data_IF_289823673846
#
_entry.id   IF_289823673846
#
_cell.length_a   1.000
_cell.length_b   1.000
_cell.length_c   1.000
_cell.angle_alpha   90.00
_cell.angle_beta   90.00
_cell.angle_gamma   90.00
#
_symmetry.space_group_name_H-M   'P 1'
#
loop_
_entity.id
_entity.type
_entity.pdbx_description
1 polymer ?
#
# COMPACT_ATOMS: atom_id res chain seq x y z
N UNK A 1 10.56 -14.21 -4.95
CA UNK A 1 11.49 -13.22 -5.69
C UNK A 1 10.80 -12.97 -7.30
N UNK A 2 10.96 -11.24 -7.17
CA UNK A 2 10.25 -10.98 -8.19
C UNK A 2 11.16 -10.45 -9.27
N UNK A 3 11.30 -11.09 -10.57
CA UNK A 3 12.24 -10.43 -11.53
C UNK A 3 11.54 -9.82 -13.11
N UNK A 4 12.15 -8.67 -13.33
CA UNK A 4 11.61 -7.64 -14.35
C UNK A 4 12.88 -7.38 -15.61
N UNK A 5 12.46 -7.41 -16.67
CA UNK A 5 13.32 -6.71 -17.81
C UNK A 5 13.26 -5.08 -17.62
N UNK A 6 14.47 -5.26 -18.25
CA UNK A 6 14.73 -3.95 -17.34
C UNK A 6 14.89 -3.38 -19.08
N UNK A 7 15.04 -3.74 -19.96
CA UNK A 7 15.65 -3.64 -21.31
C UNK A 7 15.26 -4.88 -22.19
N UNK A 8 16.03 -4.99 -23.48
CA UNK A 8 15.53 -6.19 -24.37
C UNK A 8 16.85 -7.19 -23.35
N UNK A 9 17.85 -6.79 -23.61
CA UNK A 9 19.07 -7.48 -22.38
C UNK A 9 19.33 -7.66 -21.08
N UNK A 10 18.72 -6.39 -20.14
CA UNK A 10 18.76 -6.39 -18.88
C UNK A 10 17.20 -7.19 -18.28
N UNK A 11 18.30 -7.31 -17.19
CA UNK A 11 17.54 -8.40 -15.87
C UNK A 11 17.10 -7.33 -14.87
N UNK A 12 16.36 -7.98 -13.75
CA UNK A 12 15.95 -7.35 -12.84
C UNK A 12 15.57 -8.10 -11.95
N UNK A 13 15.65 -8.67 -10.30
CA UNK A 13 15.09 -9.25 -9.71
C UNK A 13 15.18 -8.94 -8.06
N UNK A 14 13.78 -8.63 -7.24
CA UNK A 14 13.62 -8.47 -6.09
C UNK A 14 13.56 -9.75 -5.52
N UNK A 15 14.41 -9.59 -4.61
CA UNK A 15 13.80 -10.87 -3.23
C UNK A 15 13.82 -10.44 -1.75
N UNK A 16 12.33 -11.04 -1.57
CA UNK A 16 12.20 -10.62 0.14
C UNK A 16 12.45 -12.13 0.86
N UNK A 17 12.89 -11.68 1.97
CA UNK A 17 13.20 -12.64 3.28
C UNK A 17 12.17 -12.88 3.84
N UNK A 18 12.22 -13.64 4.46
CA UNK A 18 10.79 -13.98 5.64
C UNK A 18 11.19 -12.67 6.92
N UNK A 19 11.82 -11.62 7.12
CA UNK A 19 12.04 -10.72 8.05
C UNK A 19 11.44 -9.41 7.49
N UNK A 20 10.75 -9.85 5.72
CA UNK A 20 10.17 -8.67 5.42
C UNK A 20 11.34 -7.52 4.40
N UNK A 21 12.46 -7.52 5.04
CA UNK A 21 14.07 -7.62 4.05
C UNK A 21 14.05 -7.47 2.41
N UNK A 22 14.34 -6.95 1.53
CA UNK A 22 14.37 -7.25 0.16
C UNK A 22 15.37 -6.81 -0.29
N UNK A 23 16.29 -7.98 -1.22
CA UNK A 23 17.18 -7.97 -2.50
C UNK A 23 16.93 -7.64 -3.43
N UNK A 24 17.01 -6.16 -4.04
CA UNK A 24 17.29 -5.97 -5.43
C UNK A 24 18.56 -6.52 -6.07
N UNK A 25 18.48 -7.09 -6.77
CA UNK A 25 19.41 -7.45 -8.23
C UNK A 25 19.16 -7.15 -9.32
N UNK A 26 20.54 -6.51 -10.15
CA UNK A 26 20.69 -5.83 -11.27
C UNK A 26 21.15 -6.62 -12.31
N UNK A 27 21.21 -7.19 -13.37
CA UNK A 27 22.02 -7.31 -14.04
C UNK A 27 21.75 -6.95 -15.63
N UNK A 28 22.55 -6.06 -15.89
CA UNK A 28 23.00 -5.56 -17.34
C UNK A 28 23.42 -6.35 -18.30
N UNK A 29 22.61 -5.82 -19.28
CA UNK A 29 23.22 -7.12 -20.46
C UNK A 29 24.74 -7.08 -21.06
N UNK A 30 25.35 -6.04 -20.69
CA UNK A 30 26.79 -5.36 -20.83
C UNK A 30 27.50 -6.27 -19.84
N UNK A 31 28.45 -7.08 -20.09
CA UNK A 31 29.52 -7.77 -18.91
C UNK A 31 30.43 -6.83 -18.02
N UNK A 32 30.24 -5.61 -18.82
CA UNK A 32 31.46 -4.61 -18.40
C UNK A 32 30.99 -4.11 -17.42
N UNK A 33 29.52 -3.93 -16.75
CA UNK A 33 28.95 -3.57 -16.12
C UNK A 33 28.72 -3.70 -15.05
N UNK A 34 29.18 -5.00 -14.70
CA UNK A 34 28.93 -6.24 -13.50
C UNK A 34 27.42 -5.71 -12.94
N UNK A 35 27.05 -7.06 -11.96
CA UNK A 35 25.70 -7.08 -11.81
C UNK A 35 25.63 -6.25 -10.25
N UNK A 36 24.48 -5.53 -10.22
CA UNK A 36 24.62 -4.08 -8.91
C UNK A 36 23.72 -5.17 -7.75
N UNK A 37 23.65 -4.98 -6.75
CA UNK A 37 23.07 -5.88 -5.49
C UNK A 37 22.57 -4.71 -4.57
N UNK A 38 21.58 -3.98 -4.10
CA UNK A 38 20.71 -3.42 -3.25
C UNK A 38 20.22 -4.10 -1.93
N UNK A 39 20.54 -3.97 -1.31
CA UNK A 39 19.14 -4.06 0.06
C UNK A 39 18.68 -3.46 0.46
N UNK A 40 17.50 -3.36 0.80
CA UNK A 40 16.03 -2.68 1.28
C UNK A 40 15.29 -3.33 2.19
N UNK A 41 15.03 -2.40 3.50
CA UNK A 41 14.33 -2.74 4.49
C UNK A 41 12.77 -3.60 4.07
N UNK A 42 12.47 -3.28 2.85
CA UNK A 42 11.13 -3.89 2.76
C UNK A 42 11.07 -4.04 1.14
N UNK A 43 9.86 -4.72 0.63
CA UNK A 43 9.58 -4.75 -0.59
C UNK A 43 9.41 -3.13 -1.07
N UNK A 44 8.85 -2.26 -0.67
CA UNK A 44 8.32 -0.92 -0.75
C UNK A 44 9.34 -0.36 -1.08
N UNK A 45 10.85 -0.73 -0.42
CA UNK A 45 11.89 0.22 -0.43
C UNK A 45 12.41 -0.25 -1.41
N UNK A 46 12.30 -1.69 -1.77
CA UNK A 46 13.20 -2.17 -2.95
C UNK A 46 12.97 -1.66 -4.50
N UNK A 47 11.13 -1.02 -4.21
CA UNK A 47 10.22 -1.40 -5.70
C UNK A 47 11.17 0.13 -5.85
N UNK A 48 11.09 1.52 -4.95
CA UNK A 48 11.31 2.65 -4.98
C UNK A 48 12.93 2.63 -5.43
N UNK A 49 13.91 1.94 -4.44
CA UNK A 49 15.00 2.01 -5.45
C UNK A 49 15.23 1.41 -7.04
N UNK A 50 14.12 0.63 -6.91
CA UNK A 50 14.67 0.22 -8.51
C UNK A 50 13.89 1.57 -9.57
N UNK A 51 12.62 2.37 -9.25
CA UNK A 51 12.60 3.33 -9.77
C UNK A 51 13.05 4.25 -9.38
N UNK A 52 13.79 4.90 -8.52
CA UNK A 52 14.93 5.89 -8.27
C UNK A 52 15.73 5.86 -9.29
N UNK A 53 16.60 4.36 -9.68
CA UNK A 53 17.54 4.29 -10.20
C UNK A 53 17.42 4.08 -12.03
N UNK A 54 15.88 4.50 -12.55
CA UNK A 54 15.85 4.65 -13.16
C UNK A 54 15.86 2.89 -14.26
N UNK A 55 15.48 2.11 -13.30
CA UNK A 55 15.62 0.58 -13.64
C UNK A 55 14.31 0.23 -14.12
N UNK A 56 12.94 1.09 -13.75
CA UNK A 56 11.82 1.01 -14.13
C UNK A 56 11.32 1.94 -15.29
N UNK A 57 11.60 1.68 -16.66
CA UNK A 57 11.33 2.85 -17.67
C UNK A 57 10.06 2.33 -17.91
N UNK A 58 8.75 2.66 -17.81
CA UNK A 58 7.66 2.54 -18.36
C UNK A 58 7.25 2.14 -19.64
N UNK A 59 8.57 1.80 -20.28
CA UNK A 59 8.26 1.07 -21.57
C UNK A 59 8.77 -0.24 -21.60
N UNK A 60 9.07 -0.85 -21.25
CA UNK A 60 9.98 -1.83 -20.94
C UNK A 60 9.31 -3.53 -19.70
N UNK A 61 7.78 -3.13 -19.43
CA UNK A 61 7.13 -4.08 -18.94
C UNK A 61 6.67 -5.13 -20.11
N UNK A 62 7.28 -5.74 -20.73
CA UNK A 62 6.73 -6.96 -21.57
C UNK A 62 6.29 -7.42 -20.40
N UNK A 63 4.94 -8.19 -20.51
CA UNK A 63 4.12 -9.32 -19.83
C UNK A 63 4.92 -10.29 -19.08
N UNK A 64 5.59 -10.72 -18.92
CA UNK A 64 6.42 -12.05 -18.24
C UNK A 64 7.05 -11.28 -16.71
N UNK A 65 6.66 -10.85 -16.02
CA UNK A 65 6.71 -10.98 -14.65
C UNK A 65 7.14 -12.58 -13.99
N UNK A 66 8.29 -13.30 -14.60
CA UNK A 66 8.46 -15.27 -14.33
C UNK A 66 9.24 -14.80 -12.78
N UNK A 67 8.13 -14.67 -11.55
CA UNK A 67 8.28 -15.58 -10.66
C UNK A 67 9.20 -17.03 -10.71
N UNK A 68 10.43 -17.03 -10.60
CA UNK A 68 10.62 -18.62 -10.36
C UNK A 68 10.90 -18.84 -8.85
N UNK A 69 10.16 -20.27 -8.62
CA UNK A 69 10.09 -20.82 -7.63
C UNK A 69 12.11 -20.96 -7.33
N UNK A 70 11.78 -20.49 -5.56
CA UNK A 70 13.33 -20.53 -4.83
C UNK A 70 13.53 -22.12 -5.21
N UNK A 71 15.06 -21.93 -5.24
CA UNK A 71 15.62 -23.47 -4.93
C UNK A 71 15.84 -23.72 -3.96
N UNK A 72 15.40 -24.98 -3.64
CA UNK A 72 15.14 -25.20 -1.80
C UNK A 72 17.04 -24.89 -1.33
N UNK A 73 16.44 -24.50 -0.20
CA UNK A 73 17.52 -24.28 0.69
C UNK A 73 17.03 -25.74 1.73
N UNK A 74 18.32 -26.41 1.49
CA UNK A 74 17.93 -27.61 2.37
C UNK A 74 17.40 -27.15 3.58
N UNK A 75 16.50 -27.54 3.93
CA UNK A 75 16.02 -27.67 5.24
C UNK A 75 15.97 -29.02 5.31
N UNK A 76 15.75 -29.13 7.48
CA UNK A 76 15.90 -30.65 7.65
C UNK A 76 14.50 -31.59 6.97
N UNK A 77 15.38 -32.95 7.31
CA UNK A 77 14.71 -33.64 7.24
C UNK A 77 13.36 -33.91 6.64
N UNK A 78 12.93 -34.62 5.24
CA UNK A 78 11.21 -34.22 5.36
C UNK A 78 10.26 -35.31 5.80
N UNK A 79 10.81 -36.31 6.49
CA UNK A 79 10.45 -36.88 6.45
C UNK A 79 8.99 -36.75 8.03
N UNK A 80 9.24 -35.26 8.59
CA UNK A 80 8.52 -34.73 9.32
C UNK A 80 7.20 -33.59 9.44
N UNK A 81 7.53 -33.56 7.97
CA UNK A 81 6.71 -32.43 7.55
C UNK A 81 4.88 -33.08 7.34
N UNK A 82 4.24 -32.53 7.74
CA UNK A 82 2.73 -32.77 7.28
C UNK A 82 2.78 -32.72 5.60
N UNK A 83 1.43 -33.13 5.14
CA UNK A 83 1.80 -33.29 3.60
C UNK A 83 1.28 -31.56 3.23
N UNK A 84 2.37 -31.03 2.36
CA UNK A 84 1.56 -29.86 1.76
C UNK A 84 0.02 -29.85 1.82
N UNK A 85 -0.95 -29.00 2.60
CA UNK A 85 -1.76 -28.88 2.20
C UNK A 85 -2.28 -27.85 0.77
N UNK A 86 -3.23 -28.57 0.07
CA UNK A 86 -3.71 -28.18 -1.18
C UNK A 86 -3.57 -26.38 -1.04
N UNK A 87 -3.33 -25.70 -2.28
CA UNK A 87 -3.22 -24.76 -2.37
C UNK A 87 -5.06 -24.21 -1.83
N UNK A 88 -5.03 -23.06 -1.40
CA UNK A 88 -6.41 -22.59 -1.66
C UNK A 88 -6.40 -21.27 -2.23
N UNK A 89 -6.93 -21.47 -3.52
CA UNK A 89 -6.81 -20.05 -4.28
C UNK A 89 -8.05 -19.35 -4.18
N UNK A 90 -8.96 -19.52 -3.10
CA UNK A 90 -10.68 -18.82 -2.89
C UNK A 90 -9.71 -18.10 -1.56
N UNK A 91 -8.99 -18.10 -0.99
CA UNK A 91 -8.41 -17.57 0.29
C UNK A 91 -7.99 -16.03 0.29
N UNK A 92 -7.64 -15.96 -1.17
CA UNK A 92 -6.46 -14.85 -1.42
C UNK A 92 -7.50 -13.84 -1.52
N UNK A 93 -8.32 -13.79 -2.94
CA UNK A 93 -9.81 -13.01 -2.98
C UNK A 93 -10.18 -12.16 -1.14
N UNK A 94 -10.31 -13.55 -0.76
CA UNK A 94 -11.45 -13.04 1.13
C UNK A 94 -10.07 -12.42 1.41
N UNK A 95 -9.36 -12.56 2.11
CA UNK A 95 -8.53 -11.74 2.53
C UNK A 95 -7.98 -10.67 2.36
N UNK A 96 -7.36 -10.33 1.07
CA UNK A 96 -7.52 -9.52 0.26
C UNK A 96 -8.52 -8.33 0.50
N UNK A 97 -9.89 -8.57 0.33
CA UNK A 97 -11.73 -7.75 -0.09
C UNK A 97 -11.28 -7.32 1.79
N UNK A 98 -11.13 -7.88 2.59
CA UNK A 98 -11.02 -8.03 4.29
C UNK A 98 -9.98 -7.32 4.77
N UNK A 99 -9.11 -7.19 4.02
CA UNK A 99 -7.64 -6.17 4.39
C UNK A 99 -7.78 -4.90 4.04
N UNK A 100 -8.37 -5.17 2.65
CA UNK A 100 -8.47 -3.64 2.17
C UNK A 100 -9.33 -2.53 2.37
N UNK A 101 -10.56 -3.16 3.10
CA UNK A 101 -11.35 -2.52 3.83
C UNK A 101 -11.38 -2.41 5.60
N UNK A 102 -10.88 -3.04 5.99
CA UNK A 102 -9.97 -2.59 6.99
C UNK A 102 -8.79 -1.10 7.08
N UNK A 103 -7.93 -1.28 5.85
CA UNK A 103 -6.92 -0.63 5.57
C UNK A 103 -7.79 0.84 4.82
N UNK A 104 -8.79 0.55 4.10
CA UNK A 104 -9.66 1.72 3.98
C UNK A 104 -10.20 2.64 5.30
N UNK A 105 -10.51 2.37 6.87
CA UNK A 105 -10.68 2.74 7.49
C UNK A 105 -9.97 3.12 9.05
N UNK A 106 -8.86 2.72 8.27
CA UNK A 106 -7.63 2.87 8.97
C UNK A 106 -6.62 3.97 8.88
N UNK A 107 -7.19 4.36 6.99
CA UNK A 107 -6.23 5.25 6.31
C UNK A 107 -7.29 6.64 7.17
N UNK A 108 -8.71 6.29 7.02
CA UNK A 108 -9.70 7.48 7.31
C UNK A 108 -9.57 7.80 8.34
N UNK A 109 -9.67 7.40 9.35
CA UNK A 109 -9.14 7.61 11.01
C UNK A 109 -8.17 8.59 10.96
N UNK A 110 -6.62 7.56 10.28
CA UNK A 110 -5.43 8.50 10.30
C UNK A 110 -5.78 10.18 10.13
N UNK A 111 -6.20 10.03 8.67
CA UNK A 111 -6.46 11.55 8.42
C UNK A 111 -7.55 12.59 9.26
N UNK A 112 -8.67 11.84 9.81
CA UNK A 112 -9.38 12.76 10.22
C UNK A 112 -8.63 12.98 11.52
N UNK A 113 -8.14 11.93 12.17
CA UNK A 113 -7.50 12.25 13.75
C UNK A 113 -6.30 13.15 13.86
N UNK A 114 -5.35 12.90 12.33
CA UNK A 114 -3.97 14.27 12.22
C UNK A 114 -5.01 15.46 12.38
N UNK A 115 -6.17 16.01 11.47
CA UNK A 115 -6.70 17.18 10.86
C UNK A 115 -7.28 17.60 12.01
N UNK A 116 -8.30 16.93 12.77
CA UNK A 116 -8.66 17.33 14.21
C UNK A 116 -7.51 17.52 15.20
N UNK A 117 -6.32 16.92 15.24
CA UNK A 117 -5.17 17.65 16.26
C UNK A 117 -4.73 18.32 15.81
N UNK A 118 -4.44 19.08 14.76
CA UNK A 118 -3.76 20.10 14.29
C UNK A 118 -4.82 21.18 14.46
N UNK A 119 -6.41 20.87 14.49
CA UNK A 119 -6.74 22.01 14.46
C UNK A 119 -7.46 22.41 15.45
N UNK A 120 -7.29 21.63 17.08
CA UNK A 120 -7.66 21.66 18.34
C UNK A 120 -9.14 21.20 17.71
N UNK A 121 -9.62 20.46 17.15
CA UNK A 121 -10.77 19.50 17.14
C UNK A 121 -11.58 20.17 16.11
N UNK A 122 -11.44 21.51 15.49
CA UNK A 122 -12.32 22.44 14.79
C UNK A 122 -12.82 21.85 13.75
N UNK A 123 -12.06 20.61 12.94
CA UNK A 123 -11.85 19.87 11.74
C UNK A 123 -12.49 18.67 12.33
N UNK A 124 -13.49 17.40 11.91
CA UNK A 124 -13.63 15.96 11.68
C UNK A 124 -14.05 15.78 13.83
N UNK A 125 -14.13 16.78 14.36
CA UNK A 125 -13.98 16.25 15.86
C UNK A 125 -15.54 15.38 15.71
N UNK A 126 -16.63 15.44 15.51
CA UNK A 126 -17.76 14.88 15.34
C UNK A 126 -18.22 13.90 14.20
N UNK A 127 -17.37 13.74 13.42
CA UNK A 127 -17.28 12.76 12.32
C UNK A 127 -16.04 11.52 13.06
N UNK A 128 -15.37 11.99 13.49
CA UNK A 128 -14.49 10.89 14.11
C UNK A 128 -15.50 9.59 14.80
N UNK A 129 -15.96 10.03 15.84
CA UNK A 129 -16.63 8.69 16.52
C UNK A 129 -17.09 7.89 15.91
N UNK A 130 -18.12 8.21 14.81
CA UNK A 130 -18.42 7.16 13.31
C UNK A 130 -17.32 6.91 12.64
N UNK A 131 -16.30 7.18 12.51
CA UNK A 131 -14.79 6.73 11.91
C UNK A 131 -14.68 5.23 12.40
N UNK A 132 -14.42 5.97 13.72
CA UNK A 132 -13.97 4.78 14.85
C UNK A 132 -14.90 3.48 15.45
N UNK A 133 -16.23 3.59 15.07
CA UNK A 133 -17.21 2.49 15.32
C UNK A 133 -16.87 2.08 13.71
N UNK A 134 -16.48 2.50 12.46
CA UNK A 134 -16.21 1.90 11.21
C UNK A 134 -15.11 1.41 11.24
N UNK A 135 -14.06 1.36 11.87
CA UNK A 135 -13.01 1.01 11.95
C UNK A 135 -12.86 0.15 12.83
N UNK A 136 -13.60 -0.15 14.03
CA UNK A 136 -13.69 -1.32 15.35
C UNK A 136 -14.51 -2.49 14.02
N UNK A 137 -15.73 -2.16 13.68
CA UNK A 137 -16.76 -3.28 12.77
C UNK A 137 -15.92 -4.12 11.80
N UNK A 138 -14.95 -3.11 10.81
CA UNK A 138 -13.77 -3.82 10.03
C UNK A 138 -13.12 -4.58 10.64
N UNK A 139 -12.08 -4.36 11.91
CA UNK A 139 -11.39 -5.18 12.49
C UNK A 139 -12.24 -5.88 13.06
N UNK A 140 -13.23 -6.49 13.53
CA UNK A 140 -13.87 -7.08 14.20
C UNK A 140 -13.68 -8.15 13.18
N UNK A 141 -14.93 -7.58 11.55
CA UNK A 141 -14.81 -9.12 10.57
C UNK A 141 -13.19 -9.01 9.90
N UNK A 142 -12.66 -8.55 9.92
CA UNK A 142 -11.08 -8.84 9.78
C UNK A 142 -10.57 -9.82 10.57
N UNK A 143 -10.64 -10.16 11.81
CA UNK A 143 -10.04 -11.09 13.17
C UNK A 143 -10.97 -12.76 12.70
N UNK A 144 -12.29 -12.22 12.40
CA UNK A 144 -13.03 -13.08 12.31
C UNK A 144 -12.73 -14.57 11.01
N UNK A 145 -12.28 -13.38 10.07
CA UNK A 145 -12.38 -14.30 8.92
C UNK A 145 -10.22 -15.00 8.84
N UNK A 146 -9.98 -14.01 10.22
CA UNK A 146 -8.32 -14.53 10.03
C UNK A 146 -8.78 -15.83 10.96
N UNK A 147 -9.53 -15.84 12.00
CA UNK A 147 -9.58 -17.64 12.85
C UNK A 147 -10.22 -18.31 11.96
N UNK A 148 -10.99 -18.22 10.67
CA UNK A 148 -11.83 -19.37 9.54
C UNK A 148 -10.46 -19.55 8.45
N UNK A 149 -9.41 -19.44 8.48
CA UNK A 149 -8.59 -18.99 7.66
C UNK A 149 -7.28 -19.46 8.43
N UNK A 150 -6.79 -19.56 9.25
CA UNK A 150 -5.46 -19.34 10.57
C UNK A 150 -4.89 -20.78 10.09
N UNK A 151 -5.88 -22.17 10.17
CA UNK A 151 -5.45 -23.18 10.42
C UNK A 151 -4.85 -23.51 8.38
N UNK A 152 -5.03 -22.31 7.57
CA UNK A 152 -4.88 -22.90 6.13
C UNK A 152 -3.54 -21.86 5.68
N UNK A 153 -2.97 -20.99 6.59
CA UNK A 153 -2.05 -19.69 6.28
C UNK A 153 -0.55 -19.78 6.93
N UNK A 154 -0.79 -21.08 7.97
CA UNK A 154 0.96 -21.23 7.82
C UNK A 154 1.25 -20.25 8.91
N UNK A 155 2.40 -20.62 9.28
CA UNK A 155 3.27 -19.83 10.71
C UNK A 155 3.80 -18.43 10.50
N UNK A 156 4.09 -18.44 9.01
CA UNK A 156 4.81 -17.01 9.01
C UNK A 156 3.42 -16.05 8.56
N UNK A 157 2.33 -16.31 8.32
CA UNK A 157 1.76 -15.59 8.17
C UNK A 157 0.60 -14.77 9.41
N UNK A 158 0.36 -16.36 10.55
CA UNK A 158 -0.30 -16.00 11.40
C UNK A 158 0.81 -15.16 12.30
N UNK A 159 2.15 -15.08 12.29
CA UNK A 159 3.05 -14.32 13.27
C UNK A 159 2.60 -12.66 12.63
N UNK A 160 2.36 -12.21 11.81
CA UNK A 160 2.15 -11.47 10.95
C UNK A 160 0.39 -10.98 11.79
N UNK A 161 -0.26 -11.50 11.45
CA UNK A 161 -1.86 -11.65 12.07
C UNK A 161 -1.92 -10.95 13.54
N UNK A 162 -0.75 -11.41 14.15
CA UNK A 162 -0.37 -10.87 15.89
C UNK A 162 -0.30 -9.66 16.34
N UNK A 163 0.61 -9.43 15.16
CA UNK A 163 1.63 -7.98 15.46
C UNK A 163 -0.21 -6.99 14.80
N UNK A 164 0.01 -7.06 13.46
CA UNK A 164 -1.47 -6.00 13.32
C UNK A 164 -2.75 -6.43 14.25
N UNK A 165 -2.71 -6.79 14.80
CA UNK A 165 -3.91 -7.11 16.12
C UNK A 165 -3.77 -6.35 17.18
N UNK A 166 -1.68 -6.45 17.48
CA UNK A 166 -1.65 -5.38 18.46
C UNK A 166 -1.45 -3.94 17.78
N UNK A 167 -0.82 -3.97 16.78
CA UNK A 167 -0.85 -2.57 16.66
C UNK A 167 -2.56 -1.92 16.65
N UNK A 168 -3.62 -2.92 16.24
CA UNK A 168 -4.80 -1.84 16.02
C UNK A 168 -5.20 -1.65 17.28
N UNK A 169 -5.03 -2.54 18.02
CA UNK A 169 -4.94 -2.48 19.84
C UNK A 169 -4.59 -1.22 20.35
N UNK A 170 -3.57 -1.33 19.98
CA UNK A 170 -2.68 0.14 20.27
C UNK A 170 -3.37 1.15 20.14
N UNK A 171 -3.37 1.66 18.35
CA UNK A 171 -4.82 2.76 17.91
C UNK A 171 -5.36 3.13 18.76
N UNK A 172 -6.91 1.93 19.22
CA UNK A 172 -7.98 2.33 19.63
C UNK A 172 -7.38 3.03 21.04
N UNK A 173 -6.74 2.23 21.69
CA UNK A 173 -6.05 2.82 23.41
C UNK A 173 -5.69 4.20 23.63
N UNK A 174 -5.12 4.60 22.71
CA UNK A 174 -4.12 5.59 22.23
C UNK A 174 -5.54 6.65 21.62
N UNK A 175 -6.50 6.71 21.29
CA UNK A 175 -7.99 7.61 20.59
C UNK A 175 -7.85 8.53 22.23
N UNK A 176 -8.01 7.86 22.91
CA UNK A 176 -8.65 9.42 24.36
C UNK A 176 -7.31 10.01 24.27
N UNK A 177 -5.69 9.95 23.94
CA UNK A 177 -4.87 10.98 24.16
C UNK A 177 -4.66 11.80 22.51
N UNK A 178 -5.61 11.62 21.48
CA UNK A 178 -5.61 12.46 20.20
C UNK A 178 -6.80 13.23 20.89
N UNK A 179 -7.95 12.53 21.28
CA UNK A 179 -9.27 13.60 22.14
C UNK A 179 -8.76 14.60 22.58
N UNK A 180 -8.41 14.69 23.64
CA UNK A 180 -7.54 15.59 24.42
C UNK A 180 -5.89 15.95 24.41
N UNK A 181 -5.57 15.90 22.99
CA UNK A 181 -4.86 16.88 22.18
C UNK A 181 -3.37 16.55 22.79
N UNK A 182 -3.12 15.46 23.05
CA UNK A 182 -1.69 15.18 24.36
C UNK A 182 -1.18 14.44 22.71
N UNK A 183 -1.22 14.22 21.66
CA UNK A 183 -0.73 13.36 20.35
C UNK A 183 -0.18 14.49 19.52
N UNK A 184 0.60 14.34 18.85
CA UNK A 184 1.16 15.55 17.66
C UNK A 184 0.51 14.83 16.58
N UNK A 185 -0.02 15.62 15.72
CA UNK A 185 -0.27 15.46 13.88
C UNK A 185 0.14 14.45 13.62
N UNK A 186 1.69 14.94 13.36
CA UNK A 186 2.77 13.77 13.27
C UNK A 186 2.87 12.25 13.65
N UNK A 187 2.83 11.97 14.71
CA UNK A 187 2.35 10.86 15.80
C UNK A 187 1.84 9.76 15.68
N UNK A 188 0.48 11.42 15.29
CA UNK A 188 -0.87 9.93 14.61
C UNK A 188 -0.40 9.23 13.17
N UNK A 189 -0.68 10.74 12.12
CA UNK A 189 0.23 9.69 10.42
C UNK A 189 1.27 8.45 10.95
N UNK A 190 2.23 8.55 12.15
CA UNK A 190 3.32 7.76 12.11
C UNK A 190 2.68 6.57 12.96
N UNK A 191 2.11 6.47 13.24
CA UNK A 191 1.26 5.15 13.86
C UNK A 191 0.40 4.27 13.28
N UNK A 192 -0.28 5.17 12.47
CA UNK A 192 -1.06 4.48 11.74
C UNK A 192 -0.91 3.93 10.43
N UNK A 193 0.28 4.88 10.09
CA UNK A 193 0.98 4.25 9.09
C UNK A 193 2.20 3.26 9.49
N UNK A 194 2.56 2.85 10.52
CA UNK A 194 3.29 1.33 10.85
C UNK A 194 2.15 0.68 10.74
N UNK A 195 0.87 0.80 11.30
CA UNK A 195 0.16 -0.42 11.18
C UNK A 195 -0.40 -0.81 10.03
N UNK A 196 -1.15 0.06 9.24
CA UNK A 196 -1.08 0.09 7.63
C UNK A 196 0.28 -1.05 6.72
N UNK A 197 1.49 -0.63 7.55
CA UNK A 197 2.53 -1.31 6.65
C UNK A 197 2.56 -2.96 6.78
N UNK A 198 2.08 -2.96 8.72
CA UNK A 198 2.46 -4.44 9.01
C UNK A 198 0.91 -5.07 7.93
N UNK A 199 -0.48 -4.62 8.21
CA UNK A 199 -1.57 -4.96 7.21
C UNK A 199 -1.03 -5.02 5.91
N UNK A 200 -0.45 -4.25 4.96
CA UNK A 200 0.15 -4.30 3.73
C UNK A 200 1.29 -5.64 3.80
N UNK A 201 1.70 -5.60 4.66
CA UNK A 201 2.52 -6.90 5.02
C UNK A 201 2.22 -8.35 4.59
N UNK A 202 0.74 -8.23 5.23
CA UNK A 202 -0.52 -9.56 5.30
C UNK A 202 -0.53 -9.87 3.72
N UNK A 203 -0.75 -8.87 2.91
CA UNK A 203 -1.25 -9.01 1.06
C UNK A 203 0.04 -9.09 0.71
N UNK A 204 1.33 -8.94 1.17
CA UNK A 204 2.54 -9.27 0.00
C UNK A 204 2.61 -11.23 0.85
N UNK A 205 2.37 -11.82 1.80
CA UNK A 205 2.72 -12.87 2.44
C UNK A 205 1.76 -13.81 1.47
N UNK A 206 0.52 -13.06 1.72
CA UNK A 206 -0.83 -13.82 1.19
C UNK A 206 -0.64 -13.62 -0.76
N UNK A 207 0.25 -12.73 -1.09
CA UNK A 207 0.40 -12.71 -2.46
C UNK A 207 1.69 -14.22 -2.92
N UNK A 208 2.63 -13.90 -2.06
CA UNK A 208 3.44 -15.34 -2.14
C UNK A 208 2.56 -16.83 -2.07
N UNK A 209 1.90 -16.82 -0.84
CA UNK A 209 1.28 -17.91 -0.54
C UNK A 209 0.20 -18.58 -1.89
N UNK A 210 -0.52 -18.02 -1.87
CA UNK A 210 -1.87 -17.97 -2.46
C UNK A 210 -1.71 -17.91 -4.22
N UNK A 211 -1.25 -17.20 -4.66
CA UNK A 211 -1.37 -16.81 -5.58
C UNK A 211 -0.74 -18.28 -6.67
N UNK A 212 -1.65 -18.73 -7.39
CA UNK A 212 -0.61 -19.49 -8.79
C UNK A 212 -0.19 -18.79 -9.82
N UNK A 213 0.49 -19.77 -10.46
CA UNK A 213 1.16 -19.14 -11.43
C UNK A 213 0.31 -18.20 -12.35
N UNK A 214 -0.76 -18.81 -12.95
CA UNK A 214 -1.73 -17.78 -13.97
C UNK A 214 -1.98 -16.85 -13.62
N UNK A 215 -2.70 -16.83 -12.24
CA UNK A 215 -3.44 -15.46 -11.58
C UNK A 215 -2.46 -14.49 -10.85
N UNK A 216 -1.16 -14.96 -10.64
CA UNK A 216 -0.22 -13.87 -10.16
C UNK A 216 -0.06 -12.42 -10.40
N UNK A 217 -0.36 -12.45 -11.28
CA UNK A 217 -0.44 -10.39 -12.31
C UNK A 217 -1.30 -10.00 -11.79
N UNK A 218 -2.26 -10.81 -11.68
CA UNK A 218 -3.73 -9.97 -11.54
C UNK A 218 -3.40 -9.93 -9.86
N UNK A 219 -3.04 -10.91 -9.10
CA UNK A 219 -3.01 -10.86 -7.82
C UNK A 219 -2.12 -9.78 -7.16
N UNK A 220 -0.45 -9.81 -7.85
CA UNK A 220 0.19 -8.81 -7.38
C UNK A 220 -0.37 -6.92 -8.25
N UNK A 221 -1.46 -7.33 -9.48
CA UNK A 221 -1.71 -5.68 -8.95
C UNK A 221 -2.61 -5.10 -7.91
N UNK A 222 -3.37 -5.94 -7.44
CA UNK A 222 -4.22 -5.98 -6.56
C UNK A 222 -3.55 -5.20 -4.76
N UNK A 223 -2.45 -6.02 -4.48
CA UNK A 223 -1.59 -5.74 -3.85
C UNK A 223 -0.55 -4.07 -4.10
N UNK A 224 -0.21 -4.29 -5.43
CA UNK A 224 0.32 -2.71 -5.70
C UNK A 224 -0.85 -1.67 -5.83
N UNK A 225 -1.88 -1.91 -6.10
CA UNK A 225 -2.79 -0.67 -5.91
C UNK A 225 -3.22 -0.15 -4.75
N UNK A 226 -2.83 -1.86 -3.61
CA UNK A 226 -2.71 -0.87 -2.08
C UNK A 226 -1.87 -0.43 -1.73
N UNK A 227 -0.69 -0.54 -2.40
CA UNK A 227 0.57 0.54 -1.58
C UNK A 227 0.04 2.21 -2.17
N UNK A 228 -0.21 1.54 -3.46
CA UNK A 228 -0.64 3.32 -4.05
C UNK A 228 -1.90 4.09 -3.37
N UNK A 229 -2.41 3.09 -3.26
CA UNK A 229 -4.05 4.14 -2.02
C UNK A 229 -3.57 4.90 -0.86
N UNK A 230 -2.04 3.60 -0.41
CA UNK A 230 -1.61 3.72 0.95
C UNK A 230 -0.97 5.16 1.38
N UNK A 231 0.28 5.45 -0.40
CA UNK A 231 0.78 6.53 -0.34
C UNK A 231 -0.05 7.97 -0.69
N UNK A 232 -1.10 7.53 -1.02
CA UNK A 232 -2.73 8.99 -1.32
C UNK A 232 -3.25 9.18 0.07
N UNK A 233 -2.86 8.22 0.93
CA UNK A 233 -3.13 8.46 2.58
C UNK A 233 -3.17 9.16 3.11
N UNK A 234 -1.57 8.57 3.28
CA UNK A 234 -0.52 9.33 4.11
C UNK A 234 -0.40 11.11 3.90
N UNK A 235 -0.63 11.05 2.17
CA UNK A 235 0.00 12.79 1.63
C UNK A 235 -1.35 13.07 2.10
N UNK A 236 -3.07 12.20 2.37
CA UNK A 236 -4.14 13.20 2.43
C UNK A 236 -4.07 13.69 3.90
N UNK A 237 -3.47 12.68 5.37
CA UNK A 237 -3.39 13.14 6.47
C UNK A 237 -2.38 14.08 7.14
N UNK A 238 -1.09 13.97 5.75
CA UNK A 238 -0.13 14.81 6.89
C UNK A 238 -0.44 16.36 5.69
N UNK A 239 -0.21 16.43 4.59
CA UNK A 239 -0.81 17.59 4.48
C UNK A 239 -2.59 18.36 4.93
N UNK A 240 -3.23 17.42 5.00
CA UNK A 240 -4.66 18.29 5.57
C UNK A 240 -3.98 18.77 7.10
N UNK A 241 -2.81 18.14 8.08
CA UNK A 241 -2.35 18.67 9.09
C UNK A 241 -2.10 19.93 9.36
N UNK A 242 -1.28 19.81 7.88
CA UNK A 242 -0.56 21.69 8.12
C UNK A 242 -1.40 22.25 7.38
N UNK A 243 -2.59 21.54 6.52
CA UNK A 243 -3.54 22.92 6.24
C UNK A 243 -4.51 23.24 7.31
N UNK A 244 -4.42 22.14 8.16
CA UNK A 244 -5.34 22.09 10.07
C UNK A 244 -4.69 23.67 10.76
N UNK A 245 -3.53 23.32 10.29
CA UNK A 245 -2.57 23.89 11.16
C UNK A 245 -2.11 25.58 10.97
N UNK A 246 -2.45 25.81 9.30
CA UNK A 246 -2.12 26.79 8.85
C UNK A 246 -0.58 26.83 8.60
N UNK A 247 0.30 25.68 8.49
CA UNK A 247 1.65 25.50 8.38
C UNK A 247 1.89 24.87 7.56
N UNK A 248 2.13 24.52 6.14
CA UNK A 248 2.85 23.52 5.71
C UNK A 248 4.33 24.24 5.47
N UNK A 249 5.17 22.71 6.18
CA UNK A 249 6.59 23.06 6.18
C UNK A 249 6.93 22.57 4.59
N UNK A 250 8.21 22.90 4.84
CA UNK A 250 9.56 22.49 3.47
C UNK A 250 9.68 20.98 3.55
N UNK A 251 9.11 20.32 4.87
CA UNK A 251 9.66 18.90 5.26
C UNK A 251 7.95 18.26 4.79
N UNK A 252 7.09 18.53 4.70
CA UNK A 252 5.80 18.35 3.80
C UNK A 252 5.84 18.04 2.63
N UNK A 253 5.91 19.50 2.00
CA UNK A 253 6.51 19.24 0.46
C UNK A 253 7.27 18.45 0.17
N UNK A 254 8.09 18.19 0.49
CA UNK A 254 9.42 17.13 0.48
C UNK A 254 8.82 15.76 0.75
N UNK A 255 7.85 15.62 1.31
CA UNK A 255 6.98 14.69 1.85
C UNK A 255 6.21 14.32 0.61
N UNK A 256 5.29 15.60 0.45
CA UNK A 256 4.25 15.18 -0.98
C UNK A 256 4.70 14.53 -2.47
N UNK A 257 5.82 15.43 -2.62
CA UNK A 257 6.81 15.31 -3.86
C UNK A 257 7.35 14.06 -3.74
N UNK A 258 7.59 12.85 -2.76
CA UNK A 258 7.87 11.74 -2.55
C UNK A 258 6.61 10.71 -2.54
N UNK A 259 5.72 11.04 -1.88
CA UNK A 259 4.51 10.10 -1.95
C UNK A 259 4.00 10.39 -3.18
N UNK A 260 3.60 11.05 -4.23
CA UNK A 260 3.25 11.53 -5.46
C UNK A 260 4.13 10.60 -6.33
N UNK A 261 5.40 10.73 -6.10
CA UNK A 261 6.36 9.94 -6.89
C UNK A 261 6.09 8.57 -6.70
N UNK A 262 6.52 8.00 -5.80
CA UNK A 262 5.91 7.04 -5.39
C UNK A 262 4.36 6.49 -5.54
N UNK A 263 3.24 6.71 -5.22
CA UNK A 263 2.07 6.64 -5.97
C UNK A 263 2.30 6.63 -7.42
N UNK A 264 3.17 7.39 -8.57
CA UNK A 264 3.12 7.00 -9.61
C UNK A 264 3.44 5.91 -10.21
N UNK A 265 4.49 5.41 -9.64
CA UNK A 265 5.44 4.34 -9.68
C UNK A 265 4.53 3.09 -9.62
N UNK A 266 3.77 2.96 -8.11
CA UNK A 266 2.73 2.00 -7.65
C UNK A 266 1.50 1.87 -9.14
N UNK A 267 1.21 2.67 -9.69
CA UNK A 267 0.12 3.15 -10.83
C UNK A 267 0.96 2.13 -12.05
N UNK A 268 2.15 2.45 -12.38
CA UNK A 268 2.51 2.02 -13.52
C UNK A 268 2.70 0.84 -13.64
N UNK A 269 2.97 0.29 -12.50
CA UNK A 269 3.58 -1.22 -11.69
C UNK A 269 2.19 -2.09 -12.12
N UNK A 270 0.93 -1.28 -11.39
CA UNK A 270 -0.80 -1.92 -11.81
C UNK A 270 -1.07 -1.89 -13.19
N UNK A 271 -0.93 -0.66 -14.03
CA UNK A 271 -0.68 -0.64 -15.58
C UNK A 271 -0.60 -1.73 -16.24
N UNK A 272 0.75 -2.27 -15.80
CA UNK A 272 1.28 -3.33 -16.54
C UNK A 272 1.49 -4.39 -16.30
N UNK A 273 0.34 -5.12 -14.65
CA UNK A 273 0.30 -6.29 -14.46
C UNK A 273 -1.35 -6.59 -14.67
N UNK A 274 -2.02 -5.39 -14.82
CA UNK A 274 -3.28 -5.62 -14.14
C UNK A 274 -3.90 -6.56 -15.42
N UNK A 275 -5.34 -7.23 -15.68
CA UNK A 275 -6.04 -7.08 -16.26
C UNK A 275 -6.51 -6.04 -17.50
N UNK A 276 -6.68 -6.23 -18.40
CA UNK A 276 -7.29 -5.25 -20.01
C UNK A 276 -8.53 -4.21 -18.97
N UNK A 277 -9.64 -5.00 -18.48
CA UNK A 277 -10.67 -3.86 -17.57
C UNK A 277 -10.04 -3.17 -16.96
N UNK A 278 -9.11 -3.87 -15.77
CA UNK A 278 -8.90 -3.16 -14.54
C UNK A 278 -7.79 -1.80 -15.42
N UNK A 279 -6.97 -2.00 -15.76
CA UNK A 279 -6.40 -1.02 -16.52
C UNK A 279 -6.91 0.12 -17.09
N UNK A 280 -8.22 -0.55 -18.46
CA UNK A 280 -9.15 0.74 -18.81
C UNK A 280 -9.93 1.43 -17.68
N UNK A 281 -9.92 0.95 -16.17
CA UNK A 281 -10.62 1.38 -15.37
C UNK A 281 -9.44 2.68 -14.62
N UNK A 282 -8.66 2.33 -14.56
CA UNK A 282 -7.54 3.30 -14.09
C UNK A 282 -6.82 4.55 -15.25
N UNK A 283 -7.17 3.98 -15.89
CA UNK A 283 -6.78 5.35 -17.75
C UNK A 283 -7.92 6.04 -17.21
N UNK A 284 -9.50 5.85 -17.07
CA UNK A 284 -10.14 6.25 -16.77
C UNK A 284 -10.40 7.52 -15.72
N UNK A 285 -10.01 6.93 -14.65
CA UNK A 285 -9.96 7.86 -13.17
C UNK A 285 -8.83 8.48 -13.53
N UNK A 286 -7.65 8.56 -14.12
CA UNK A 286 -6.67 9.33 -14.51
C UNK A 286 -6.73 10.20 -15.36
N UNK A 287 -7.68 9.76 -16.60
CA UNK A 287 -8.68 11.22 -17.28
C UNK A 287 -9.06 11.81 -16.60
N UNK A 288 -9.80 11.46 -15.61
CA UNK A 288 -11.34 11.99 -14.92
C UNK A 288 -10.79 13.78 -14.24
N UNK A 289 -12.07 15.26 -14.52
CA UNK A 289 -11.41 16.42 -13.81
C UNK A 289 -11.14 16.31 -12.66
N UNK A 290 -11.72 15.07 -11.56
CA UNK A 290 -11.01 15.24 -9.96
C UNK A 290 -9.88 14.97 -9.88
N UNK A 291 -9.16 13.98 -10.86
CA UNK A 291 -7.92 13.61 -10.82
C UNK A 291 -6.95 14.98 -11.15
N UNK A 292 -7.23 15.25 -11.92
CA UNK A 292 -6.59 17.45 -12.39
C UNK A 292 -7.01 17.93 -11.85
N UNK A 293 -8.14 17.86 -10.80
CA UNK A 293 -8.48 19.19 -10.06
C UNK A 293 -7.09 18.56 -8.77
N UNK A 294 -6.98 17.13 -8.29
CA UNK A 294 -6.29 16.94 -7.59
C UNK A 294 -5.10 17.19 -8.12
N UNK A 295 -4.13 16.77 -9.04
CA UNK A 295 -3.01 17.36 -9.52
C UNK A 295 -2.87 18.54 -9.16
N UNK A 296 -3.64 19.37 -10.14
CA UNK A 296 -3.32 21.00 -9.29
C UNK A 296 -3.30 21.81 -8.19
N UNK A 297 -3.80 20.66 -7.18
CA UNK A 297 -3.96 21.35 -5.85
C UNK A 297 -2.31 20.83 -5.45
N UNK A 298 -1.96 19.65 -5.65
CA UNK A 298 -0.37 19.37 -4.92
C UNK A 298 0.41 19.99 -5.88
N UNK A 299 0.54 20.47 -6.91
CA UNK A 299 1.28 21.62 -7.57
C UNK A 299 1.37 22.67 -7.37
N UNK A 300 0.17 23.27 -6.63
CA UNK A 300 0.63 24.62 -5.91
C UNK A 300 0.98 24.33 -5.09
N UNK A 301 0.57 23.13 -3.87
CA UNK A 301 1.38 22.96 -2.70
C UNK A 301 2.65 22.89 -2.88
N UNK A 302 2.88 22.33 -3.47
CA UNK A 302 4.24 22.02 -4.12
C UNK A 302 5.02 23.11 -3.91
N UNK A 303 4.69 24.44 -5.03
CA UNK A 303 5.43 25.71 -5.81
C UNK A 303 5.29 26.35 -4.01
N UNK A 304 4.92 26.34 -3.22
CA UNK A 304 4.45 26.84 -1.87
C UNK A 304 3.08 28.02 -2.18
N UNK A 305 2.27 27.93 -2.85
CA UNK A 305 1.10 28.46 -3.46
C UNK A 305 0.20 28.21 -3.01
N UNK A 306 -0.15 27.64 -1.91
CA UNK A 306 -1.31 27.28 -0.71
C UNK A 306 -1.92 28.70 -0.82
N UNK A 307 -1.84 30.21 -0.55
CA UNK A 307 -2.19 30.99 -0.51
C UNK A 307 -3.08 31.20 -1.46
N UNK A 308 -3.00 31.41 -2.70
CA UNK A 308 -3.67 31.26 -3.94
C UNK A 308 -4.60 30.39 -3.95
N UNK A 309 -5.08 29.35 -3.59
CA UNK A 309 -6.02 28.68 -3.50
C UNK A 309 -7.21 28.77 -2.33
N UNK A 310 -8.53 28.68 -2.76
CA UNK A 310 -9.48 28.43 -1.69
C UNK A 310 -9.12 26.99 -0.98
N UNK A 311 -8.10 26.81 -0.40
CA UNK A 311 -8.44 25.21 0.05
C UNK A 311 -7.75 25.17 1.37
N UNK A 312 -8.71 24.21 2.29
CA UNK A 312 -8.71 24.32 3.72
C UNK A 312 -9.00 22.93 3.59
N UNK A 313 -8.43 22.24 5.09
CA UNK A 313 -8.08 20.73 5.18
C UNK A 313 -9.31 20.06 5.24
N UNK A 314 -10.37 20.40 4.97
CA UNK A 314 -11.54 19.90 4.47
C UNK A 314 -11.70 19.41 3.16
N UNK A 315 -11.66 20.68 2.72
CA UNK A 315 -11.16 20.39 0.89
C UNK A 315 -10.23 19.48 0.39
N UNK A 316 -9.03 19.81 1.21
CA UNK A 316 -8.30 18.85 0.79
C UNK A 316 -8.56 17.35 1.19
N UNK A 317 -8.72 16.88 2.23
CA UNK A 317 -8.99 15.82 2.72
C UNK A 317 -10.44 14.88 1.77
N UNK A 318 -11.62 15.89 1.15
CA UNK A 318 -12.17 15.33 0.03
C UNK A 318 -11.84 14.98 -0.88
N UNK A 319 -11.08 16.07 -1.58
CA UNK A 319 -10.14 15.98 -2.81
C UNK A 319 -9.54 14.75 -2.68
N UNK A 320 -8.66 14.21 -1.70
CA UNK A 320 -8.09 13.10 -1.60
C UNK A 320 -8.78 12.03 -1.80
N UNK A 321 -9.65 12.30 -1.13
CA UNK A 321 -10.70 10.72 -0.81
C UNK A 321 -11.49 10.40 -1.89
N UNK A 322 -11.47 11.39 -3.00
CA UNK A 322 -12.65 10.86 -4.27
C UNK A 322 -11.49 10.09 -4.67
N UNK A 323 -10.18 10.40 -4.95
CA UNK A 323 -9.02 9.40 -5.49
C UNK A 323 -8.94 8.24 -5.08
N UNK A 324 -8.82 8.07 -3.43
CA UNK A 324 -8.95 7.17 -3.06
C UNK A 324 -10.02 5.88 -3.17
N UNK A 325 -10.81 6.71 -3.05
CA UNK A 325 -12.54 5.74 -3.45
C UNK A 325 -12.41 5.40 -4.97
N UNK A 326 -11.89 5.90 -5.79
CA UNK A 326 -11.75 5.55 -7.18
C UNK A 326 -10.74 4.32 -7.51
N UNK A 327 -9.34 4.41 -6.78
CA UNK A 327 -8.52 3.26 -6.34
C UNK A 327 -9.42 2.33 -5.87
N UNK A 328 -10.10 2.24 -4.52
CA UNK A 328 -10.44 1.16 -3.90
C UNK A 328 -12.10 0.40 -5.05
N UNK A 329 -12.29 1.41 -5.99
CA UNK A 329 -13.25 0.74 -6.81
C UNK A 329 -12.31 0.17 -7.80
N UNK A 330 -11.20 0.43 -8.12
CA UNK A 330 -10.54 0.09 -9.40
C UNK A 330 -9.73 -1.39 -8.83
N UNK A 331 -9.92 -1.36 -7.52
CA UNK A 331 -9.01 -2.79 -6.77
C UNK A 331 -10.13 -3.85 -6.84
N UNK A 332 -11.32 -3.74 -5.77
CA UNK A 332 -12.80 -4.47 -5.98
C UNK A 332 -12.50 -4.94 -7.23
N UNK A 333 -12.92 -4.30 -8.45
CA UNK A 333 -12.64 -4.97 -9.60
C UNK A 333 -11.77 -5.78 -10.05
N UNK A 334 -10.29 -5.82 -9.53
CA UNK A 334 -9.74 -6.29 -10.33
C UNK A 334 -9.32 -7.99 -9.26
N UNK A 335 -9.72 -7.64 -8.01
CA UNK A 335 -10.35 -8.41 -7.47
C UNK A 335 -10.53 -9.79 -7.80
N UNK A 336 -11.95 -9.26 -8.67
CA UNK A 336 -13.10 -10.05 -9.36
C UNK A 336 -12.10 -11.41 -10.00
N UNK A 337 -11.57 -10.59 -10.84
CA UNK A 337 -10.21 -11.17 -12.09
C UNK A 337 -9.86 -12.52 -11.51
N UNK A 338 -9.15 -12.25 -10.12
CA UNK A 338 -8.19 -13.06 -8.68
C UNK A 338 -9.35 -14.16 -8.71
N UNK A 339 -10.75 -13.80 -8.39
CA UNK A 339 -11.43 -15.12 -7.78
C UNK A 339 -11.77 -15.86 -8.84
N UNK A 340 -11.97 -15.38 -10.45
CA UNK A 340 -12.27 -16.15 -11.55
C UNK A 340 -11.48 -16.97 -12.26
N UNK A 341 -10.02 -16.93 -11.93
CA UNK A 341 -9.49 -17.64 -13.32
C UNK A 341 -8.60 -18.72 -11.65
#
# INVERSE_FOLDING_TARGET
>A
MLRFCLGPDDSGSIEVADDGAALVTIAPAEPSIGVRTFEASSFDAALRMAVDAGLLKAACVEKQILFLEGGAARGPDPSAAAPPRRPRPDLFPKLIAAMSGLLHETQNERGMSAIAAASSGRFFRRELSRQRERMDARRERFVTLWREVDDALGASIAGRFDRVDSSLRQLAAGRNAIDSGQTRPADIVDAYTRTNAELLGIGDAALVAYSSADNRPNALACVVLLYAKEKTGIERARIGAGLAAQAISDDDRRALAALTSARSSYLHVFAATAPRPAERLLDRALASTSYADLMHLEEMLLAGRETEIDLDARGWFNAVTREMDHLGEIGTATLGFVADG
#
